data_IF_308995224011
#
_entry.id   IF_308995224011
#
_cell.length_a   1.000
_cell.length_b   1.000
_cell.length_c   1.000
_cell.angle_alpha   90.00
_cell.angle_beta   90.00
_cell.angle_gamma   90.00
#
_symmetry.space_group_name_H-M   'P 1'
#
loop_
_entity.id
_entity.type
_entity.pdbx_description
1 polymer ?
#
# COMPACT_ATOMS: atom_id res chain seq x y z
N UNK A 1 -2.71 28.84 -34.01
CA UNK A 1 -3.50 28.13 -32.60
C UNK A 1 -3.99 28.63 -31.58
N UNK A 2 -4.13 30.11 -31.84
CA UNK A 2 -4.58 30.78 -30.74
C UNK A 2 -6.09 31.58 -30.16
N UNK A 3 -6.57 31.49 -32.09
CA UNK A 3 -8.36 30.98 -31.88
C UNK A 3 -8.41 29.87 -31.60
N UNK A 4 -8.02 29.09 -31.47
CA UNK A 4 -9.01 27.76 -30.32
C UNK A 4 -8.75 27.92 -28.68
N UNK A 5 -7.20 28.60 -28.79
CA UNK A 5 -7.59 28.63 -26.72
C UNK A 5 -8.19 29.83 -26.70
N UNK A 6 -8.32 31.00 -27.40
CA UNK A 6 -10.09 31.76 -26.74
C UNK A 6 -10.77 31.36 -26.63
N UNK A 7 -11.26 30.38 -27.97
CA UNK A 7 -12.62 29.83 -27.94
C UNK A 7 -12.69 28.91 -26.80
N UNK A 8 -11.62 27.41 -26.51
CA UNK A 8 -12.44 27.18 -24.75
C UNK A 8 -12.25 27.91 -23.82
N UNK A 9 -11.02 29.26 -23.78
CA UNK A 9 -11.48 30.03 -22.44
C UNK A 9 -12.73 30.84 -22.21
N UNK A 10 -13.01 30.96 -23.51
CA UNK A 10 -14.54 31.52 -23.59
C UNK A 10 -15.75 30.84 -23.10
N UNK A 11 -15.51 29.54 -23.53
CA UNK A 11 -16.62 28.30 -23.39
C UNK A 11 -16.29 28.15 -21.45
N UNK A 12 -15.24 27.61 -21.21
CA UNK A 12 -14.94 27.66 -19.64
C UNK A 12 -15.61 28.55 -18.60
N UNK A 13 -15.61 30.33 -19.48
CA UNK A 13 -15.65 31.34 -18.66
C UNK A 13 -17.89 30.79 -18.62
N UNK A 14 -17.90 30.72 -20.11
CA UNK A 14 -19.24 30.62 -19.99
C UNK A 14 -19.95 29.52 -19.27
N UNK A 15 -19.49 28.32 -18.89
CA UNK A 15 -20.14 27.51 -18.09
C UNK A 15 -19.96 27.54 -16.87
N UNK A 16 -18.73 28.50 -16.11
CA UNK A 16 -18.13 28.70 -14.82
C UNK A 16 -19.62 29.87 -14.71
N UNK A 17 -19.79 30.52 -15.69
CA UNK A 17 -20.83 31.45 -15.36
C UNK A 17 -22.43 30.53 -15.17
N UNK A 18 -22.36 29.98 -16.26
CA UNK A 18 -23.82 29.35 -15.76
C UNK A 18 -23.65 28.17 -14.47
N UNK A 19 -22.43 27.77 -13.87
CA UNK A 19 -22.80 26.92 -12.89
C UNK A 19 -23.12 28.65 -11.80
N UNK A 20 -22.26 29.13 -11.44
CA UNK A 20 -22.66 30.37 -10.68
C UNK A 20 -23.99 30.96 -11.03
N UNK A 21 -25.03 30.76 -11.79
CA UNK A 21 -26.29 31.52 -12.26
C UNK A 21 -26.80 30.15 -12.04
N UNK A 22 -26.55 29.06 -11.17
CA UNK A 22 -27.58 28.02 -10.94
C UNK A 22 -27.70 28.68 -9.26
N UNK A 23 -28.88 29.19 -9.27
CA UNK A 23 -29.18 29.70 -7.63
C UNK A 23 -28.95 28.51 -6.74
N UNK A 24 -28.13 28.75 -5.70
CA UNK A 24 -28.14 27.70 -4.76
C UNK A 24 -29.15 28.06 -3.48
N UNK A 25 -30.32 29.01 -3.95
CA UNK A 25 -31.33 29.11 -3.29
C UNK A 25 -31.61 27.94 -2.38
N UNK A 26 -32.15 26.64 -2.94
CA UNK A 26 -32.43 25.59 -1.96
C UNK A 26 -31.59 24.20 -1.39
N UNK A 27 -30.62 24.65 -1.52
CA UNK A 27 -29.41 23.90 -1.08
C UNK A 27 -28.63 24.47 -0.04
N UNK A 28 -28.82 25.71 0.66
CA UNK A 28 -28.27 25.97 1.69
C UNK A 28 -29.05 25.54 2.83
N UNK A 29 -30.60 25.45 2.13
CA UNK A 29 -31.74 24.25 3.42
C UNK A 29 -31.16 23.37 4.03
N UNK A 30 -30.75 22.80 2.48
CA UNK A 30 -30.57 20.92 3.09
C UNK A 30 -29.11 20.87 3.82
N UNK A 31 -28.63 21.60 3.97
CA UNK A 31 -27.20 21.85 4.82
C UNK A 31 -27.71 21.83 6.42
N UNK A 32 -28.48 22.90 6.30
CA UNK A 32 -29.19 23.21 7.60
C UNK A 32 -29.97 22.08 8.21
N UNK A 33 -30.65 21.33 7.39
CA UNK A 33 -31.79 20.02 7.88
C UNK A 33 -30.73 18.59 7.65
N UNK A 34 -29.67 18.65 7.93
CA UNK A 34 -28.93 17.51 8.01
C UNK A 34 -29.38 17.22 9.84
N UNK A 35 -29.61 15.76 10.00
CA UNK A 35 -30.21 15.30 11.37
C UNK A 35 -28.87 15.63 12.02
N UNK A 36 -28.72 16.41 13.90
CA UNK A 36 -27.71 16.45 14.50
C UNK A 36 -27.03 14.58 14.39
N UNK A 37 -27.88 13.54 14.48
CA UNK A 37 -27.37 12.17 14.30
C UNK A 37 -26.16 12.19 13.17
N UNK A 38 -26.12 12.61 11.82
CA UNK A 38 -25.47 12.26 10.89
C UNK A 38 -24.14 13.02 11.41
N UNK A 39 -23.89 13.96 12.14
CA UNK A 39 -22.44 14.88 12.40
C UNK A 39 -22.03 13.57 14.23
N UNK A 40 -22.92 13.49 14.59
CA UNK A 40 -22.65 12.09 15.79
C UNK A 40 -22.42 11.14 14.93
N UNK A 41 -22.88 10.64 14.28
CA UNK A 41 -22.58 8.67 13.20
C UNK A 41 -20.50 9.71 12.95
N UNK A 42 -20.73 10.44 12.33
CA UNK A 42 -19.61 11.27 11.60
C UNK A 42 -18.23 11.38 12.72
N UNK A 43 -18.60 11.43 14.29
CA UNK A 43 -17.94 12.25 15.14
C UNK A 43 -17.29 10.83 15.75
N UNK A 44 -18.52 9.83 15.65
CA UNK A 44 -18.24 8.28 16.03
C UNK A 44 -17.38 7.83 15.21
N UNK A 45 -17.48 7.58 13.85
CA UNK A 45 -16.54 7.28 13.03
C UNK A 45 -15.27 7.58 12.97
N UNK A 46 -15.29 8.93 13.15
CA UNK A 46 -13.75 9.50 13.23
C UNK A 46 -13.20 9.37 14.59
N UNK A 47 -13.83 9.09 15.36
CA UNK A 47 -13.08 8.57 16.78
C UNK A 47 -12.85 6.64 16.45
N UNK A 48 -13.87 5.98 15.97
CA UNK A 48 -13.37 4.37 15.85
C UNK A 48 -12.07 4.44 14.66
N UNK A 49 -11.70 5.11 13.77
CA UNK A 49 -10.59 5.44 12.52
C UNK A 49 -9.20 5.92 13.46
N UNK A 50 -9.39 6.89 14.75
CA UNK A 50 -8.51 7.34 15.15
C UNK A 50 -8.15 6.25 16.22
N UNK A 51 -8.56 6.03 17.05
CA UNK A 51 -8.43 4.18 17.86
C UNK A 51 -7.61 3.14 17.08
N UNK A 52 -8.04 3.07 15.90
CA UNK A 52 -7.78 1.94 15.02
C UNK A 52 -6.04 2.16 14.74
N UNK A 53 -6.09 3.77 14.12
CA UNK A 53 -4.73 4.24 13.63
C UNK A 53 -4.27 4.16 14.77
N UNK A 54 -4.66 4.31 15.95
CA UNK A 54 -3.78 4.24 17.25
C UNK A 54 -2.88 2.83 17.18
N UNK A 55 -3.89 1.91 17.36
CA UNK A 55 -3.93 0.23 17.44
C UNK A 55 -2.55 0.37 17.16
N UNK A 56 -3.21 0.36 15.44
CA UNK A 56 -1.63 -0.26 14.69
C UNK A 56 -0.63 0.92 15.05
N UNK A 57 -0.59 1.88 14.89
CA UNK A 57 0.67 2.23 14.94
C UNK A 57 1.45 1.81 16.32
N UNK A 58 0.90 1.44 17.26
CA UNK A 58 1.09 0.76 18.41
C UNK A 58 2.23 -0.06 18.16
N UNK A 59 1.08 -1.39 17.35
CA UNK A 59 1.36 -2.45 17.15
C UNK A 59 2.82 -2.82 16.26
N UNK A 60 3.32 -1.78 15.33
CA UNK A 60 3.83 -1.50 14.53
C UNK A 60 5.15 -1.06 15.14
N UNK A 61 5.20 -0.27 16.02
CA UNK A 61 6.28 0.44 17.28
C UNK A 61 6.45 -1.07 18.04
N UNK A 62 6.14 -1.63 18.51
CA UNK A 62 6.18 -2.82 19.26
C UNK A 62 7.69 -3.53 18.37
N UNK A 63 6.69 -4.08 17.17
CA UNK A 63 7.75 -5.13 16.23
C UNK A 63 8.43 -4.70 15.67
N UNK A 64 8.85 -3.11 15.43
CA UNK A 64 9.79 -2.45 15.35
C UNK A 64 11.05 -2.82 16.74
N UNK A 65 10.30 -2.63 17.84
CA UNK A 65 11.30 -2.96 18.79
C UNK A 65 11.55 -4.95 18.97
N UNK A 66 10.80 -5.85 18.85
CA UNK A 66 10.89 -7.15 18.68
C UNK A 66 12.15 -7.62 17.34
N UNK A 67 11.93 -6.69 16.58
CA UNK A 67 12.93 -7.33 15.26
C UNK A 67 13.88 -6.27 15.75
N UNK A 68 14.54 -5.36 16.22
CA UNK A 68 15.11 -4.32 16.41
C UNK A 68 15.74 -3.68 15.41
N UNK A 69 14.35 -3.08 14.95
CA UNK A 69 14.52 -2.36 13.41
C UNK A 69 14.82 -0.72 13.86
N UNK A 70 14.89 -0.08 13.35
CA UNK A 70 15.53 0.79 13.80
C UNK A 70 14.62 2.21 13.41
N UNK A 71 14.12 1.61 12.60
CA UNK A 71 12.64 2.67 11.62
C UNK A 71 11.41 2.00 10.81
N UNK A 72 10.91 2.24 10.57
CA UNK A 72 9.43 1.34 9.64
C UNK A 72 10.12 0.99 8.40
N UNK A 73 10.70 2.14 7.45
CA UNK A 73 11.66 1.34 6.44
C UNK A 73 12.39 0.02 6.59
N UNK A 74 13.50 0.28 7.71
CA UNK A 74 14.06 -1.09 7.91
C UNK A 74 13.09 -2.23 8.33
N UNK A 75 12.08 -2.09 9.07
CA UNK A 75 11.27 -3.21 9.94
C UNK A 75 10.53 -3.74 8.50
N UNK A 76 10.44 -2.98 7.62
CA UNK A 76 9.97 -3.80 5.87
C UNK A 76 10.70 -4.34 5.60
N UNK A 77 12.31 -4.24 5.10
CA UNK A 77 13.65 -4.81 4.80
C UNK A 77 13.78 -5.88 5.34
N UNK A 78 13.66 -6.16 6.80
CA UNK A 78 13.62 -6.96 7.38
C UNK A 78 12.37 -8.16 7.64
N UNK A 79 11.49 -7.72 7.47
CA UNK A 79 10.02 -8.59 6.99
C UNK A 79 10.11 -9.49 5.55
N UNK A 80 10.56 -8.47 4.28
CA UNK A 80 10.64 -8.52 3.39
C UNK A 80 11.81 -9.99 3.36
N UNK A 81 13.64 -9.85 3.57
CA UNK A 81 13.73 -10.67 4.03
C UNK A 81 13.62 -11.96 4.39
N UNK A 82 12.86 -11.98 5.89
CA UNK A 82 12.17 -13.09 6.04
C UNK A 82 11.21 -13.97 5.75
N UNK A 83 10.57 -13.26 5.01
CA UNK A 83 9.81 -13.47 4.01
C UNK A 83 10.01 -14.48 2.62
N UNK A 84 11.10 -13.62 2.14
CA UNK A 84 12.53 -14.41 0.80
C UNK A 84 13.24 -15.63 1.79
N UNK A 85 13.24 -15.46 2.68
CA UNK A 85 14.10 -16.31 3.03
C UNK A 85 13.57 -17.92 3.76
N UNK A 86 11.98 -17.83 3.76
CA UNK A 86 11.32 -18.63 3.38
C UNK A 86 10.84 -19.33 2.34
N UNK A 87 10.25 -18.49 1.39
CA UNK A 87 10.22 -18.76 0.46
C UNK A 87 10.76 -19.05 -0.92
N UNK A 88 12.22 -19.29 -0.44
CA UNK A 88 13.40 -19.37 -1.22
C UNK A 88 13.89 -21.20 -1.67
N UNK A 89 12.97 -21.96 -0.76
CA UNK A 89 12.68 -23.57 -0.49
C UNK A 89 11.40 -23.70 -1.24
N UNK A 90 10.66 -23.11 -2.14
CA UNK A 90 9.40 -23.88 -2.23
C UNK A 90 9.49 -24.10 -3.56
N UNK A 91 8.90 -25.10 -4.27
CA UNK A 91 8.87 -25.62 -5.28
C UNK A 91 7.85 -26.63 -6.04
N UNK A 92 6.87 -26.31 -7.32
CA UNK A 92 8.04 -25.68 -8.21
C UNK A 92 7.94 -23.99 -8.30
N UNK A 93 8.45 -23.34 -9.35
CA UNK A 93 8.78 -21.97 -8.84
C UNK A 93 6.67 -21.11 -8.91
N UNK A 94 5.96 -22.09 -9.42
CA UNK A 94 4.68 -21.33 -8.85
C UNK A 94 4.16 -21.52 -7.51
N UNK A 95 4.39 -22.37 -6.99
CA UNK A 95 4.29 -22.31 -5.45
C UNK A 95 5.28 -21.53 -4.18
N UNK A 96 6.61 -21.14 -5.14
CA UNK A 96 7.23 -19.81 -4.77
C UNK A 96 6.23 -18.59 -4.88
N UNK A 97 5.89 -18.33 -6.25
CA UNK A 97 5.05 -17.39 -6.01
C UNK A 97 3.83 -17.26 -5.37
N UNK A 98 3.25 -18.56 -5.47
CA UNK A 98 1.91 -18.57 -4.47
C UNK A 98 2.19 -18.12 -3.38
N UNK A 99 3.38 -18.69 -2.32
CA UNK A 99 3.93 -18.48 -1.36
C UNK A 99 3.93 -16.91 -0.67
N UNK A 100 4.92 -16.39 -1.62
CA UNK A 100 4.89 -14.61 -1.74
C UNK A 100 3.79 -14.01 -1.60
N UNK A 101 3.05 -14.25 -2.44
CA UNK A 101 1.43 -14.26 -2.52
C UNK A 101 0.75 -13.75 -1.27
N UNK A 102 1.17 -15.17 -0.55
CA UNK A 102 0.09 -15.77 0.45
C UNK A 102 0.61 -15.07 1.65
N UNK A 103 2.20 -14.37 1.89
CA UNK A 103 2.66 -13.55 2.91
C UNK A 103 1.99 -11.95 2.39
N UNK A 104 2.46 -11.88 1.70
CA UNK A 104 1.83 -10.36 1.10
C UNK A 104 0.41 -10.27 1.88
N UNK A 105 -0.36 -11.33 1.55
CA UNK A 105 -1.54 -10.89 2.13
C UNK A 105 -2.13 -11.10 3.65
N UNK A 106 -1.18 -11.66 3.99
CA UNK A 106 -1.18 -12.18 5.94
C UNK A 106 -0.70 -10.65 6.48
N UNK A 107 0.14 -10.23 5.89
CA UNK A 107 0.72 -9.11 6.75
C UNK A 107 -0.01 -7.47 6.01
N UNK A 108 -1.12 -7.76 5.57
CA UNK A 108 -2.20 -6.88 5.17
C UNK A 108 -1.78 -5.58 4.12
N UNK A 109 -0.90 -6.15 3.22
CA UNK A 109 -0.25 -5.70 1.85
C UNK A 109 0.68 -4.33 1.99
N UNK A 110 0.82 -3.86 3.27
CA UNK A 110 1.11 -2.24 3.76
C UNK A 110 2.56 -2.42 4.29
N UNK A 111 2.87 -3.93 4.78
CA UNK A 111 4.16 -4.01 5.57
C UNK A 111 5.20 -5.11 5.19
N UNK A 112 4.52 -5.55 3.90
CA UNK A 112 5.17 -6.43 3.21
C UNK A 112 5.26 -6.03 1.67
N UNK A 113 6.36 -4.98 1.35
CA UNK A 113 5.89 -4.44 -0.31
C UNK A 113 6.87 -5.61 -1.31
N UNK A 114 6.95 -6.50 -1.59
CA UNK A 114 7.36 -7.38 -2.55
C UNK A 114 6.85 -6.75 -3.77
N UNK A 115 7.16 -6.11 -4.96
CA UNK A 115 6.48 -5.97 -5.94
C UNK A 115 6.79 -7.32 -6.67
N UNK A 116 8.09 -7.70 -6.98
CA UNK A 116 8.74 -8.46 -8.21
C UNK A 116 9.21 -9.55 -7.58
N UNK A 117 9.31 -11.01 -7.94
CA UNK A 117 9.73 -11.93 -7.69
C UNK A 117 11.11 -12.87 -9.02
N UNK A 118 12.10 -12.85 -9.38
CA UNK A 118 12.33 -13.52 -9.86
C UNK A 118 13.07 -14.87 -9.54
N UNK A 119 12.80 -15.86 -9.37
CA UNK A 119 13.23 -17.72 -9.12
C UNK A 119 14.42 -17.75 -10.17
N UNK A 120 15.72 -18.39 -9.65
CA UNK A 120 16.32 -18.81 -10.65
C UNK A 120 15.85 -20.43 -11.55
N UNK A 121 16.79 -19.81 -12.66
CA UNK A 121 15.94 -21.14 -13.51
C UNK A 121 16.45 -22.43 -13.24
N UNK A 122 15.49 -23.67 -13.34
CA UNK A 122 15.46 -24.89 -12.88
C UNK A 122 17.16 -25.54 -13.77
N UNK A 123 17.53 -25.60 -14.17
CA UNK A 123 19.24 -25.69 -14.78
C UNK A 123 20.08 -25.34 -13.78
N UNK A 124 20.43 -23.94 -13.26
CA UNK A 124 20.80 -23.46 -12.18
C UNK A 124 21.15 -24.36 -10.91
N UNK A 125 22.99 -24.77 -10.37
CA UNK A 125 22.93 -25.06 -10.10
C UNK A 125 22.83 -24.81 -8.08
N UNK A 126 23.14 -23.60 -7.75
CA UNK A 126 22.75 -22.64 -6.84
C UNK A 126 21.52 -22.29 -7.12
N UNK A 127 20.23 -22.33 -6.64
CA UNK A 127 18.79 -21.89 -6.62
C UNK A 127 19.31 -20.22 -5.55
N UNK A 128 19.07 -19.17 -6.09
CA UNK A 128 18.42 -18.14 -5.48
C UNK A 128 16.95 -17.44 -6.28
N UNK A 129 16.34 -16.74 -5.56
CA UNK A 129 15.56 -15.54 -5.23
C UNK A 129 15.67 -14.21 -5.47
N UNK A 130 15.52 -13.15 -6.62
CA UNK A 130 15.52 -11.96 -6.65
C UNK A 130 14.53 -11.05 -6.76
N UNK A 131 14.31 -9.85 -5.80
CA UNK A 131 13.16 -9.67 -5.41
C UNK A 131 13.34 -8.22 -5.28
N UNK A 132 12.19 -7.36 -5.57
CA UNK A 132 12.09 -5.80 -5.63
C UNK A 132 11.10 -5.30 -4.84
N UNK A 133 11.31 -4.58 -3.77
CA UNK A 133 10.44 -3.55 -3.39
C UNK A 133 10.95 -2.51 -3.34
N UNK A 134 10.28 -1.29 -3.59
CA UNK A 134 10.43 0.24 -4.23
C UNK A 134 11.60 -0.15 -4.75
N UNK A 135 12.92 1.35 -3.87
CA UNK A 135 14.39 1.03 -4.02
C UNK A 135 15.13 0.09 -4.15
N UNK A 136 14.53 -0.66 -2.80
CA UNK A 136 15.65 -2.01 -2.55
C UNK A 136 15.23 -2.83 -3.59
N UNK A 137 16.47 -3.57 -3.40
CA UNK A 137 17.07 -5.41 -4.62
C UNK A 137 17.36 -6.08 -3.36
N UNK A 138 16.49 -7.34 -2.87
CA UNK A 138 16.73 -8.56 -2.52
C UNK A 138 17.73 -9.64 -3.40
N UNK A 139 18.36 -10.19 -2.70
CA UNK A 139 18.62 -11.94 -2.96
C UNK A 139 18.62 -12.53 -2.12
N UNK A 140 17.99 -13.63 -1.99
CA UNK A 140 17.87 -14.48 -1.39
C UNK A 140 18.34 -16.37 -1.59
N UNK A 141 19.65 -16.61 -1.17
CA UNK A 141 20.24 -18.14 -1.63
C UNK A 141 19.53 -19.32 -0.85
N UNK A 142 19.44 -20.38 -1.74
CA UNK A 142 19.45 -21.45 -0.75
C UNK A 142 20.64 -21.98 0.00
N UNK A 143 20.57 -21.90 1.47
CA UNK A 143 21.28 -22.34 2.09
C UNK A 143 21.71 -23.57 1.50
N UNK A 144 23.43 -24.07 1.60
CA UNK A 144 23.69 -25.47 1.52
C UNK A 144 24.10 -26.01 2.73
N UNK A 145 23.91 -27.38 3.23
CA UNK A 145 23.90 -28.27 3.94
C UNK A 145 25.80 -28.68 3.38
N UNK A 146 27.15 -27.37 3.73
CA UNK A 146 28.46 -28.28 3.43
C UNK A 146 28.78 -29.14 4.49
N UNK A 147 27.93 -30.22 4.22
CA UNK A 147 28.65 -31.60 4.51
C UNK A 147 30.33 -31.90 3.81
N UNK A 148 30.71 -31.61 5.46
CA UNK A 148 32.68 -31.83 4.98
C UNK A 148 33.21 -33.22 4.83
#
# INVERSE_FOLDING_TARGET
MEAIQSRVESWIRDQKAKIMKVSWGPLQWRMRWWPPWSSFEQREQRKRIQLEYERRRKQLHDLCRALQADSIPDLQDILCCMVLSECVYKRPATELVRAVNKFKADFGGHVVSIERVQPSADHVPHRYLLAEAGDTLFASFVGTKQYK
#
